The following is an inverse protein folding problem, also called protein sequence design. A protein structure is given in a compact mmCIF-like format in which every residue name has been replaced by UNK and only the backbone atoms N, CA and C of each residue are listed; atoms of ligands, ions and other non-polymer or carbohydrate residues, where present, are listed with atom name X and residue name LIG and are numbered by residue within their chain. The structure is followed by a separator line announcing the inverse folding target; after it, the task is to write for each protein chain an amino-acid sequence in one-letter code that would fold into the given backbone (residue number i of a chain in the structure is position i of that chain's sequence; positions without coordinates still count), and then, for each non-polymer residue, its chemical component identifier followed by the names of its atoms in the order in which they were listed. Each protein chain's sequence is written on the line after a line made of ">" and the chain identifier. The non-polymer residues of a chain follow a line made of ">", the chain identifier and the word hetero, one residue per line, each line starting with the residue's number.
data_IF_836186263303
#
_entry.id   IF_836186263303
#
_cell.length_a   1.000
_cell.length_b   1.000
_cell.length_c   1.000
_cell.angle_alpha   90.00
_cell.angle_beta   90.00
_cell.angle_gamma   90.00
#
_symmetry.space_group_name_H-M   'P 1'
#
loop_
_entity.id
_entity.type
_entity.pdbx_description
1 polymer ?
#
# COMPACT_ATOMS: atom_id res chain seq x y z
N UNK A 1 -25.92 5.18 -16.94
CA UNK A 1 -24.08 5.40 -17.20
C UNK A 1 -23.78 6.01 -15.55
N UNK A 2 -23.54 5.40 -14.45
CA UNK A 2 -23.45 5.84 -12.98
C UNK A 2 -22.20 6.45 -13.56
N UNK A 3 -22.11 7.19 -12.58
CA UNK A 3 -20.83 8.05 -12.39
C UNK A 3 -20.43 7.58 -11.05
N UNK A 4 -19.25 6.75 -11.50
CA UNK A 4 -18.44 6.86 -9.87
C UNK A 4 -17.79 7.87 -9.40
N UNK A 5 -18.98 8.46 -8.25
CA UNK A 5 -18.51 9.05 -7.08
C UNK A 5 -17.18 9.04 -6.58
N UNK A 6 -16.68 9.62 -6.59
CA UNK A 6 -14.84 9.46 -5.89
C UNK A 6 -15.43 10.30 -4.42
N UNK A 7 -15.15 9.11 -3.74
CA UNK A 7 -15.34 9.41 -2.11
C UNK A 7 -14.15 10.68 -2.06
N UNK A 8 -13.91 12.16 -1.44
CA UNK A 8 -12.92 12.74 -1.07
C UNK A 8 -11.69 11.22 -0.14
N UNK A 9 -10.64 11.24 -0.60
CA UNK A 9 -9.68 10.48 -0.17
C UNK A 9 -9.27 11.04 0.70
N UNK A 10 -8.51 10.59 1.99
CA UNK A 10 -7.52 11.29 3.03
C UNK A 10 -6.39 10.46 3.12
N UNK A 11 -5.48 11.47 2.95
CA UNK A 11 -4.07 10.29 3.08
C UNK A 11 -3.44 9.70 4.52
N UNK A 12 -3.29 8.48 4.29
CA UNK A 12 -2.67 7.23 5.47
C UNK A 12 -1.42 8.23 5.83
N UNK A 13 -1.16 7.99 7.02
CA UNK A 13 -0.12 8.72 7.96
C UNK A 13 1.02 7.66 8.33
N UNK A 14 2.27 7.94 7.77
CA UNK A 14 3.03 7.08 7.86
C UNK A 14 4.04 7.27 8.96
N UNK A 15 3.83 6.03 9.44
CA UNK A 15 4.49 5.94 11.19
C UNK A 15 5.73 5.50 11.58
N UNK A 16 6.13 4.60 10.43
CA UNK A 16 7.62 3.74 10.15
C UNK A 16 7.87 3.59 9.09
N UNK A 17 9.20 3.69 8.58
CA UNK A 17 9.60 4.03 7.11
C UNK A 17 11.15 2.66 7.65
N UNK A 18 11.08 1.29 7.03
CA UNK A 18 12.72 0.73 7.60
C UNK A 18 13.64 1.24 7.06
N UNK A 19 13.53 1.94 5.91
CA UNK A 19 14.59 2.93 5.57
C UNK A 19 15.31 3.95 6.11
N UNK A 20 14.32 4.37 7.22
CA UNK A 20 14.45 5.69 7.87
C UNK A 20 15.93 5.08 8.95
N UNK A 21 15.67 3.72 9.25
CA UNK A 21 16.27 3.16 10.91
C UNK A 21 17.51 3.19 10.56
N UNK A 22 18.13 3.37 8.97
CA UNK A 22 19.79 2.45 8.33
C UNK A 22 20.61 4.35 8.68
N UNK A 23 19.97 4.93 9.37
CA UNK A 23 21.07 6.46 9.23
C UNK A 23 22.27 6.40 9.79
N UNK A 24 22.65 4.74 10.40
CA UNK A 24 24.15 4.30 10.88
C UNK A 24 24.60 3.86 10.41
N UNK A 25 24.60 3.08 9.24
CA UNK A 25 25.40 2.13 8.25
C UNK A 25 25.79 2.82 6.63
N UNK A 26 27.03 3.60 6.25
CA UNK A 26 27.51 3.94 5.31
C UNK A 26 26.95 2.96 4.09
N UNK A 27 26.15 3.59 3.10
CA UNK A 27 26.25 2.80 1.83
C UNK A 27 25.99 1.40 1.55
N UNK A 28 24.59 0.90 1.48
CA UNK A 28 24.79 -0.52 0.80
C UNK A 28 23.04 -0.13 0.24
N UNK A 29 23.07 0.34 -0.95
CA UNK A 29 22.11 0.46 -1.88
C UNK A 29 21.03 0.69 -2.07
N UNK A 30 20.34 1.48 -3.23
CA UNK A 30 18.57 1.88 -2.32
C UNK A 30 18.06 0.16 -2.46
N UNK A 31 17.48 -0.06 -1.20
CA UNK A 31 17.33 -1.90 -1.50
C UNK A 31 15.55 -1.45 -1.99
N UNK A 32 15.67 -2.22 -3.21
CA UNK A 32 14.93 -2.67 -3.69
C UNK A 32 13.43 -3.33 -2.81
N UNK A 33 13.66 -3.09 -1.86
CA UNK A 33 12.85 -3.72 -0.80
C UNK A 33 12.92 -3.00 0.09
N UNK A 34 11.53 -2.61 0.52
CA UNK A 34 11.03 -1.93 2.54
C UNK A 34 9.95 -2.36 2.85
N UNK A 35 9.83 -1.95 3.91
CA UNK A 35 8.75 -1.90 4.72
C UNK A 35 7.84 -0.65 5.33
N UNK A 36 7.19 -0.82 5.68
CA UNK A 36 6.22 0.82 5.71
C UNK A 36 5.26 0.52 6.50
N UNK A 37 4.70 1.54 7.55
CA UNK A 37 4.16 1.34 8.48
C UNK A 37 2.97 2.38 8.42
N UNK A 38 1.41 2.31 7.53
CA UNK A 38 0.45 3.20 8.12
C UNK A 38 -0.67 2.97 9.14
N UNK A 39 -0.89 4.68 9.36
CA UNK A 39 -2.40 4.60 10.30
C UNK A 39 -3.44 5.22 8.99
N UNK A 40 -4.62 4.20 9.20
CA UNK A 40 -5.56 5.22 8.38
C UNK A 40 -7.04 4.67 8.66
N UNK A 41 -7.18 5.75 9.29
CA UNK A 41 -9.18 5.60 9.97
C UNK A 41 -8.51 5.13 11.72
N UNK A 42 -9.42 3.65 11.30
CA UNK A 42 -9.72 2.95 12.22
C UNK A 42 -8.46 1.80 12.12
N UNK A 43 -7.47 1.59 11.61
CA UNK A 43 -6.38 0.58 11.33
C UNK A 43 -5.15 0.64 10.50
N UNK A 44 -4.12 0.02 10.54
CA UNK A 44 -3.11 -0.13 10.03
C UNK A 44 -2.95 -0.63 8.92
N UNK A 45 -2.13 -0.17 8.24
CA UNK A 45 -1.68 -1.05 7.24
C UNK A 45 0.34 -1.18 7.07
N UNK A 46 0.14 -2.61 7.52
CA UNK A 46 1.70 -2.81 7.00
C UNK A 46 1.82 -3.28 5.76
N UNK A 47 2.89 -2.74 4.99
CA UNK A 47 3.01 -2.52 3.25
C UNK A 47 4.07 -2.97 3.59
N UNK A 48 5.21 -4.08 2.24
CA UNK A 48 6.65 -4.27 2.33
C UNK A 48 6.65 -4.71 0.44
N UNK A 49 7.23 -3.56 0.08
CA UNK A 49 7.88 -4.21 -1.61
C UNK A 49 8.89 -5.42 -1.08
N UNK A 50 8.78 -6.24 -2.11
CA UNK A 50 10.10 -7.56 -2.34
C UNK A 50 9.95 -7.72 -3.65
N UNK A 51 11.09 -7.91 -4.15
CA UNK A 51 11.87 -8.31 -5.43
C UNK A 51 10.93 -9.94 -5.22
N UNK A 52 10.90 -10.00 -6.50
CA UNK A 52 10.44 -11.38 -6.67
C UNK A 52 10.59 -12.03 -8.11
N UNK A 53 12.11 -12.80 -8.41
CA UNK A 53 12.42 -13.17 -9.60
C UNK A 53 12.26 -11.62 -10.77
N UNK A 54 12.14 -11.62 -11.77
CA UNK A 54 12.32 -10.37 -12.56
C UNK A 54 11.86 -9.39 -12.05
N UNK A 55 10.86 -9.47 -11.12
CA UNK A 55 10.05 -8.36 -10.71
C UNK A 55 9.46 -7.72 -9.32
N UNK A 56 8.51 -7.25 -8.92
CA UNK A 56 8.36 -6.47 -7.74
C UNK A 56 7.27 -7.12 -7.38
N UNK A 57 6.40 -7.22 -5.72
CA UNK A 57 5.37 -7.61 -5.42
C UNK A 57 5.17 -6.17 -4.23
N UNK A 58 4.35 -5.81 -3.76
CA UNK A 58 3.53 -5.32 -2.79
C UNK A 58 2.62 -6.49 -1.88
N UNK A 59 3.64 -6.73 -0.81
CA UNK A 59 2.43 -7.44 0.00
C UNK A 59 2.19 -6.88 1.44
N UNK A 60 1.02 -6.71 1.78
CA UNK A 60 0.66 -6.28 3.40
C UNK A 60 -0.33 -7.01 4.04
N UNK A 61 -0.98 -6.30 5.15
CA UNK A 61 -1.49 -6.76 6.11
C UNK A 61 -2.60 -5.45 6.55
N UNK A 62 -3.63 -6.03 6.56
CA UNK A 62 -4.67 -4.85 7.55
C UNK A 62 -4.84 -4.97 8.59
N UNK A 63 -4.40 -4.31 9.38
CA UNK A 63 -4.51 -4.44 10.99
C UNK A 63 -5.38 -3.69 11.60
N UNK A 64 -6.47 -4.28 11.93
CA UNK A 64 -7.67 -3.44 12.74
C UNK A 64 -7.76 -4.44 14.24
N UNK A 65 -8.57 -3.64 15.05
CA UNK A 65 -8.36 -4.16 16.42
C UNK A 65 -9.69 -5.06 16.18
N UNK A 66 -10.09 -5.15 15.30
CA UNK A 66 -11.17 -6.89 15.29
C UNK A 66 -10.56 -7.54 14.28
N UNK A 67 -10.47 -8.49 15.15
CA UNK A 67 -10.22 -9.88 13.97
C UNK A 67 -10.87 -9.97 12.97
N UNK A 68 -11.24 -9.59 11.97
CA UNK A 68 -11.84 -9.20 10.88
C UNK A 68 -11.83 -7.87 10.26
N UNK A 69 -10.85 -7.43 9.03
CA UNK A 69 -10.76 -5.54 8.82
C UNK A 69 -11.71 -5.46 8.15
N UNK A 70 -12.61 -4.41 7.77
CA UNK A 70 -13.75 -4.54 6.91
C UNK A 70 -13.08 -3.08 5.45
N UNK A 71 -12.13 -3.62 5.48
CA UNK A 71 -11.09 -3.24 3.77
C UNK A 71 -11.53 -4.73 3.00
N UNK A 72 -11.81 -4.55 2.55
CA UNK A 72 -12.32 -5.66 1.19
C UNK A 72 -11.03 -6.02 -0.25
N UNK A 73 -10.70 -5.26 -0.55
CA UNK A 73 -10.06 -5.07 -1.51
C UNK A 73 -9.26 -3.53 -1.36
N UNK A 74 -7.50 -3.66 -2.27
CA UNK A 74 -6.85 -2.33 -2.20
C UNK A 74 -7.09 -2.13 -3.97
N UNK A 75 -6.55 -1.15 -4.54
CA UNK A 75 -6.27 -0.76 -5.63
C UNK A 75 -5.23 0.45 -5.48
N UNK A 76 -4.29 -0.44 -6.44
CA UNK A 76 -2.38 0.01 -6.68
C UNK A 76 -2.96 0.98 -7.95
N UNK A 77 -2.61 2.18 -8.45
CA UNK A 77 -2.45 3.20 -9.20
C UNK A 77 -1.48 3.30 -9.68
N UNK A 78 -1.17 3.70 -10.70
CA UNK A 78 0.10 4.63 -11.74
C UNK A 78 -0.03 5.98 -11.31
N UNK A 79 1.48 6.53 -11.85
CA UNK A 79 1.23 8.03 -11.87
C UNK A 79 0.20 8.52 -12.56
N UNK A 80 -0.82 7.79 -13.55
CA UNK A 80 -1.38 8.24 -14.49
C UNK A 80 -3.16 8.36 -13.98
N UNK A 81 -2.86 8.02 -12.09
CA UNK A 81 -3.91 7.84 -11.43
C UNK A 81 -4.84 6.90 -11.66
N UNK A 82 -4.84 6.06 -12.55
CA UNK A 82 -5.69 4.85 -13.73
C UNK A 82 -5.16 3.95 -12.63
N UNK A 83 -6.27 2.44 -12.30
CA UNK A 83 -5.86 1.42 -11.56
C UNK A 83 -5.61 0.65 -11.96
N UNK A 84 -4.14 0.19 -11.68
CA UNK A 84 -2.94 -0.57 -12.87
C UNK A 84 -3.11 -2.31 -12.53
N UNK A 85 -3.64 -2.19 -10.65
CA UNK A 85 -4.18 -3.70 -10.08
C UNK A 85 -5.05 -3.73 -8.93
N UNK A 86 -5.92 -4.36 -8.70
CA UNK A 86 -6.45 -4.59 -7.71
C UNK A 86 -5.45 -6.14 -6.92
N UNK A 87 -6.39 -6.13 -5.72
CA UNK A 87 -6.45 -7.14 -4.73
C UNK A 87 -7.33 -7.28 -3.65
N UNK A 88 -7.73 -8.47 -3.28
CA UNK A 88 -8.82 -8.77 -2.38
C UNK A 88 -7.96 -8.35 -1.40
N UNK A 89 -8.81 -8.21 -0.14
CA UNK A 89 -8.15 -8.37 1.33
C UNK A 89 -8.83 -9.83 1.76
N UNK A 90 -7.55 -10.69 2.20
CA UNK A 90 -8.51 -12.18 3.19
C UNK A 90 -8.77 -11.98 4.22
N UNK A 91 -9.45 -13.04 4.95
CA UNK A 91 -10.20 -12.89 6.09
C UNK A 91 -9.34 -12.14 7.50
N UNK A 92 -8.05 -12.47 6.92
CA UNK A 92 -7.04 -12.04 8.11
C UNK A 92 -5.92 -10.64 7.74
N UNK A 93 -7.01 -10.00 6.83
CA UNK A 93 -6.36 -8.23 6.63
C UNK A 93 -5.27 -8.72 5.42
N UNK A 94 -4.63 -9.77 5.03
CA UNK A 94 -3.18 -9.94 3.79
C UNK A 94 -3.78 -10.20 2.44
N UNK A 95 -3.14 -9.18 1.45
CA UNK A 95 -3.21 -9.03 0.38
C UNK A 95 -1.82 -8.95 -0.56
N UNK A 96 -2.02 -9.26 -1.88
CA UNK A 96 -0.67 -9.47 -2.49
C UNK A 96 -0.95 -8.21 -3.82
N UNK A 97 -0.08 -7.44 -4.58
CA UNK A 97 -0.31 -7.07 -5.29
C UNK A 97 1.51 -7.29 -6.50
N UNK A 98 0.96 -7.94 -7.26
CA UNK A 98 2.26 -7.49 -8.48
C UNK A 98 2.45 -6.38 -9.25
N UNK A 99 3.89 -6.56 -9.13
CA UNK A 99 4.00 -5.07 -10.06
C UNK A 99 4.76 -4.99 -11.35
N UNK A 100 4.28 -4.73 -12.68
CA UNK A 100 4.81 -4.92 -13.62
C UNK A 100 5.95 -3.92 -14.19
N UNK A 101 6.26 -2.86 -13.38
CA UNK A 101 6.77 -1.70 -13.55
C UNK A 101 7.46 -1.34 -12.88
N UNK A 102 9.06 -0.53 -12.61
CA UNK A 102 9.05 -0.09 -11.71
C UNK A 102 8.71 1.73 -12.29
N UNK A 103 8.13 2.43 -10.50
CA UNK A 103 8.07 3.72 -10.92
C UNK A 103 7.44 4.23 -9.80
N UNK A 104 6.54 5.39 -9.32
CA UNK A 104 6.01 5.48 -8.72
C UNK A 104 3.85 5.18 -8.48
N UNK A 105 3.65 4.64 -7.34
CA UNK A 105 2.28 4.09 -7.29
C UNK A 105 1.90 4.62 -5.73
N UNK A 106 0.16 4.91 -6.26
CA UNK A 106 -0.40 4.85 -4.84
C UNK A 106 -1.57 3.83 -4.92
N UNK A 107 -1.90 3.53 -3.49
CA UNK A 107 -2.58 2.59 -2.67
C UNK A 107 -3.85 3.03 -2.94
N UNK A 108 -5.10 2.66 -2.59
CA UNK A 108 -6.18 3.32 -1.69
C UNK A 108 -6.91 2.12 -1.74
N UNK A 109 -7.91 2.13 -0.84
CA UNK A 109 -8.59 1.55 -0.53
C UNK A 109 -9.81 2.13 0.29
N UNK A 110 -11.01 1.41 0.29
CA UNK A 110 -12.13 1.69 0.89
C UNK A 110 -12.28 1.35 2.83
N UNK A 111 -12.75 2.38 3.89
CA UNK A 111 -12.93 1.48 4.97
C UNK A 111 -14.57 2.42 5.40
N UNK A 112 -15.23 1.40 4.99
CA UNK A 112 -16.93 1.58 5.24
C UNK A 112 -17.29 2.89 4.36
N UNK A 113 -17.34 4.12 4.85
CA UNK A 113 -17.86 5.04 3.83
C UNK A 113 -16.60 6.54 3.38
N UNK A 114 -15.59 5.69 4.00
CA UNK A 114 -14.05 6.83 3.30
C UNK A 114 -13.55 5.70 2.58
N UNK A 115 -12.72 6.40 1.72
CA UNK A 115 -11.54 6.29 1.08
C UNK A 115 -10.15 6.86 1.66
N UNK A 116 -8.81 5.80 1.37
CA UNK A 116 -7.99 5.66 1.89
C UNK A 116 -6.77 6.02 1.00
N UNK A 117 -5.61 6.66 0.92
CA UNK A 117 -4.83 6.76 0.11
C UNK A 117 -3.53 6.67 0.70
N UNK A 118 -2.80 5.90 0.15
CA UNK A 118 -1.10 5.74 0.06
C UNK A 118 -0.64 6.42 -0.60
N UNK A 119 0.34 7.59 -0.78
CA UNK A 119 0.98 7.82 -1.95
C UNK A 119 2.42 7.60 -1.40
N UNK A 120 3.25 7.72 -3.14
CA UNK A 120 4.52 8.05 -2.52
C UNK A 120 5.55 6.52 -2.57
N UNK A 121 4.30 5.78 -3.17
CA UNK A 121 4.75 4.16 -3.28
C UNK A 121 6.06 3.80 -4.35
N UNK A 122 7.25 4.31 -3.87
CA UNK A 122 8.46 4.29 -5.24
C UNK A 122 8.87 2.63 -5.04
N UNK A 123 9.14 2.14 -6.40
CA UNK A 123 9.38 1.21 -6.99
C UNK A 123 10.48 1.22 -7.94
N UNK A 124 11.93 0.60 -7.26
CA UNK A 124 12.94 0.58 -7.93
C UNK A 124 13.48 -0.69 -8.70
#
# INVERSE_FOLDING_TARGET
>A
MFRSVSLPSKEAILIMDSRSSQSGLRHSGLSASWSKLYKAGGVYLDLSLKSEGSGAVLLGQVIAESKHPRVHSLSLHGVEGTAVATSPVNEYGGFRLELKEKGDYSLEFNLGAESFKVDGLEVF
#
